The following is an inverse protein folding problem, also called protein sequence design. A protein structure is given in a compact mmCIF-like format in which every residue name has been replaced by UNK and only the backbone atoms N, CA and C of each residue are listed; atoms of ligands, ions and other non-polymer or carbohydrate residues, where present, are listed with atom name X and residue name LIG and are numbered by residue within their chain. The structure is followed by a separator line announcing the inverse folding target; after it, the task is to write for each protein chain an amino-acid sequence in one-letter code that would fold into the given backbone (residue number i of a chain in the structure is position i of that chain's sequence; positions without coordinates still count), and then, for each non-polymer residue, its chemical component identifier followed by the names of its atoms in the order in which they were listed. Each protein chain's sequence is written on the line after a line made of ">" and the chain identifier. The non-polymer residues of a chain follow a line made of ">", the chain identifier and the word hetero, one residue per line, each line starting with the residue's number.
data_IF_993888433350
#
_entry.id   IF_993888433350
#
_cell.length_a   1.000
_cell.length_b   1.000
_cell.length_c   1.000
_cell.angle_alpha   90.00
_cell.angle_beta   90.00
_cell.angle_gamma   90.00
#
_symmetry.space_group_name_H-M   'P 1'
#
loop_
_entity.id
_entity.type
_entity.pdbx_description
1 polymer ?
#
# COMPACT_ATOMS: atom_id res chain seq x y z
N UNK A 1 6.68 -35.96 15.43
CA UNK A 1 7.51 -35.34 14.38
C UNK A 1 7.97 -37.28 13.68
N UNK A 2 7.79 -36.92 12.48
CA UNK A 2 8.27 -38.39 11.83
C UNK A 2 9.63 -37.81 10.77
N UNK A 3 10.81 -37.92 11.33
CA UNK A 3 12.01 -37.81 10.55
C UNK A 3 12.35 -38.74 9.78
N UNK A 4 12.65 -38.09 8.65
CA UNK A 4 13.31 -39.26 7.03
C UNK A 4 14.80 -39.07 7.15
N UNK A 5 15.28 -39.63 6.91
CA UNK A 5 16.78 -39.94 6.21
C UNK A 5 16.87 -39.14 4.55
N UNK A 6 17.26 -38.12 4.82
CA UNK A 6 17.47 -37.36 3.71
C UNK A 6 18.81 -37.49 2.94
N UNK A 7 18.80 -38.57 2.00
CA UNK A 7 19.60 -38.69 0.90
C UNK A 7 20.32 -37.97 0.03
N UNK A 8 21.00 -36.76 0.88
CA UNK A 8 21.24 -35.62 0.03
C UNK A 8 20.37 -34.34 -0.24
N UNK A 9 19.39 -34.25 0.63
CA UNK A 9 18.86 -33.21 0.31
C UNK A 9 18.85 -32.59 2.00
N UNK A 10 18.43 -31.27 1.54
CA UNK A 10 18.32 -30.50 2.77
C UNK A 10 17.41 -31.25 3.92
N UNK A 11 17.39 -31.03 5.22
CA UNK A 11 16.78 -31.67 6.16
C UNK A 11 15.16 -30.92 5.67
N UNK A 12 14.01 -31.76 5.83
CA UNK A 12 12.78 -30.88 5.83
C UNK A 12 11.95 -31.43 6.38
N UNK A 13 10.78 -30.94 7.28
CA UNK A 13 9.92 -30.94 8.16
C UNK A 13 8.38 -31.19 7.47
N UNK A 14 7.81 -32.32 7.22
CA UNK A 14 6.38 -31.91 6.85
C UNK A 14 5.71 -31.97 8.44
N UNK A 15 5.16 -30.69 8.62
CA UNK A 15 4.16 -30.32 9.97
C UNK A 15 3.28 -31.17 9.76
N UNK A 16 2.51 -31.49 10.71
CA UNK A 16 1.48 -32.46 11.07
C UNK A 16 0.52 -31.65 10.13
N UNK A 17 -0.78 -32.04 9.70
CA UNK A 17 -2.12 -31.33 9.28
C UNK A 17 -2.55 -30.78 10.57
N UNK A 18 -3.04 -29.48 10.50
CA UNK A 18 -3.86 -29.48 11.92
C UNK A 18 -5.34 -28.94 11.76
N UNK A 19 -5.51 -28.09 10.46
CA UNK A 19 -6.71 -27.76 10.20
C UNK A 19 -6.80 -27.65 9.00
N UNK A 20 -8.21 -27.46 8.16
CA UNK A 20 -8.58 -27.35 6.70
C UNK A 20 -9.41 -26.20 6.39
N UNK A 21 -9.14 -25.80 5.25
CA UNK A 21 -10.34 -24.46 4.58
C UNK A 21 -10.53 -25.40 3.52
N UNK A 22 -12.26 -25.40 3.13
CA UNK A 22 -12.67 -27.14 2.14
C UNK A 22 -11.89 -27.70 1.88
N UNK A 23 -10.94 -28.20 1.11
CA UNK A 23 -10.30 -29.18 0.93
C UNK A 23 -8.58 -28.99 0.87
N UNK A 24 -8.58 -27.83 1.31
CA UNK A 24 -6.86 -26.84 1.80
C UNK A 24 -6.46 -27.44 2.75
N UNK A 25 -5.53 -28.01 3.15
CA UNK A 25 -4.73 -28.61 4.34
C UNK A 25 -3.81 -27.57 4.71
N UNK A 26 -3.37 -27.02 6.49
CA UNK A 26 -2.91 -26.19 7.14
C UNK A 26 -2.33 -26.47 8.37
N UNK A 27 -0.66 -26.25 8.56
CA UNK A 27 -0.32 -27.24 10.10
C UNK A 27 -0.77 -25.93 10.99
N UNK A 28 -1.36 -25.57 10.56
CA UNK A 28 -2.16 -24.73 11.82
C UNK A 28 -3.73 -24.18 11.69
N UNK A 29 -4.47 -23.71 12.74
CA UNK A 29 -5.58 -23.27 13.09
C UNK A 29 -5.37 -22.19 13.09
N UNK A 30 -4.31 -21.34 13.30
CA UNK A 30 -4.03 -19.56 12.81
C UNK A 30 -3.88 -19.54 11.16
N UNK A 31 -2.83 -20.56 10.85
CA UNK A 31 -2.64 -20.48 9.26
C UNK A 31 -3.99 -20.65 8.35
N UNK A 32 -4.80 -21.67 8.47
CA UNK A 32 -6.40 -21.74 8.43
C UNK A 32 -7.29 -20.81 7.95
N UNK A 33 -6.74 -20.23 9.76
CA UNK A 33 -8.14 -19.09 9.47
C UNK A 33 -7.36 -17.86 8.88
N UNK A 34 -6.01 -17.37 8.57
CA UNK A 34 -5.28 -16.02 7.81
C UNK A 34 -5.90 -16.16 6.45
N UNK A 35 -5.77 -17.41 6.26
CA UNK A 35 -6.87 -17.72 4.49
C UNK A 35 -8.23 -17.64 4.46
N UNK A 36 -8.79 -17.98 5.01
CA UNK A 36 -10.16 -18.37 5.78
C UNK A 36 -10.42 -16.70 4.97
N UNK A 37 -11.96 -16.54 4.65
CA UNK A 37 -12.54 -15.59 4.13
C UNK A 37 -13.28 -14.86 5.62
N UNK A 38 -14.08 -14.28 5.28
CA UNK A 38 -14.62 -13.73 7.30
C UNK A 38 -16.44 -14.68 6.94
N UNK A 39 -16.50 -15.62 7.80
CA UNK A 39 -17.97 -16.32 7.46
C UNK A 39 -17.32 -17.80 6.99
N UNK A 40 -16.23 -18.44 6.77
CA UNK A 40 -15.66 -19.45 6.42
C UNK A 40 -15.95 -20.10 7.67
N UNK A 41 -15.82 -21.66 7.26
CA UNK A 41 -15.80 -22.95 8.23
C UNK A 41 -14.25 -23.14 7.97
N UNK A 42 -13.56 -23.39 9.05
CA UNK A 42 -11.89 -24.22 9.64
C UNK A 42 -12.38 -25.38 10.17
N UNK A 43 -11.72 -26.67 9.41
CA UNK A 43 -11.97 -28.09 10.22
C UNK A 43 -10.54 -28.30 10.83
N UNK A 44 -10.74 -28.40 12.36
CA UNK A 44 -9.48 -29.00 12.63
C UNK A 44 -9.87 -30.19 12.82
N UNK A 45 -8.98 -31.28 12.61
CA UNK A 45 -8.28 -32.62 12.70
C UNK A 45 -7.23 -33.15 13.58
N UNK A 46 -6.37 -32.31 13.79
CA UNK A 46 -5.63 -32.79 15.12
C UNK A 46 -5.10 -31.59 15.60
N UNK A 47 -4.51 -32.21 16.80
CA UNK A 47 -3.74 -31.11 17.86
C UNK A 47 -5.03 -30.76 19.14
N UNK A 48 -4.49 -31.00 20.86
CA UNK A 48 -5.54 -30.73 21.76
C UNK A 48 -6.08 -29.25 22.07
N UNK A 49 -4.86 -28.28 21.50
CA UNK A 49 -4.71 -26.84 22.00
C UNK A 49 -4.47 -26.58 20.45
N UNK A 50 -4.86 -25.47 20.19
CA UNK A 50 -4.89 -24.35 19.19
C UNK A 50 -4.92 -22.73 19.71
N UNK A 51 -4.10 -21.55 19.18
CA UNK A 51 -3.78 -20.65 19.54
C UNK A 51 -4.32 -19.49 17.72
N UNK A 52 -5.31 -18.76 18.12
CA UNK A 52 -6.61 -18.17 17.34
C UNK A 52 -6.18 -16.53 17.79
N UNK A 53 -5.68 -15.95 16.65
CA UNK A 53 -5.63 -14.24 16.72
C UNK A 53 -6.00 -13.75 15.98
N UNK A 54 -6.47 -12.95 15.73
CA UNK A 54 -7.24 -11.65 14.42
C UNK A 54 -6.44 -9.90 15.17
N UNK A 55 -6.04 -9.36 14.05
CA UNK A 55 -5.68 -8.40 14.01
C UNK A 55 -6.28 -7.11 13.35
N UNK A 56 -7.28 -7.91 12.51
CA UNK A 56 -8.01 -6.54 11.90
C UNK A 56 -9.62 -7.50 12.06
N UNK A 57 -10.59 -6.68 11.85
CA UNK A 57 -11.80 -7.42 11.65
C UNK A 57 -12.11 -8.74 11.08
N UNK A 58 -12.56 -9.55 11.51
CA UNK A 58 -12.62 -10.66 10.97
C UNK A 58 -13.63 -11.93 11.69
N UNK A 59 -14.37 -12.98 11.00
CA UNK A 59 -15.23 -13.87 11.94
C UNK A 59 -14.69 -14.82 10.90
N UNK A 60 -14.50 -15.86 11.85
CA UNK A 60 -14.57 -17.50 11.15
C UNK A 60 -15.03 -18.52 11.78
N UNK A 61 -15.81 -19.57 11.34
CA UNK A 61 -15.99 -20.99 12.37
C UNK A 61 -15.02 -21.67 12.33
N UNK A 62 -15.02 -22.79 13.75
CA UNK A 62 -14.01 -23.43 13.56
C UNK A 62 -14.75 -24.83 14.11
N UNK A 63 -14.75 -25.92 13.18
CA UNK A 63 -15.43 -26.94 13.61
C UNK A 63 -14.29 -28.12 13.99
N UNK A 64 -14.76 -28.72 15.18
CA UNK A 64 -13.84 -29.44 15.82
C UNK A 64 -14.16 -31.21 15.36
N UNK A 65 -13.05 -31.87 14.56
CA UNK A 65 -12.92 -33.42 14.46
C UNK A 65 -11.61 -34.28 14.69
N UNK A 66 -11.09 -33.42 15.87
CA UNK A 66 -10.39 -34.03 16.38
C UNK A 66 -10.75 -35.66 17.48
N UNK A 67 -12.08 -35.78 17.05
CA UNK A 67 -12.44 -36.91 18.04
C UNK A 67 -11.94 -36.69 19.54
N UNK A 68 -11.71 -35.20 20.11
CA UNK A 68 -11.64 -35.18 21.36
C UNK A 68 -11.72 -34.08 21.50
N UNK A 69 -11.82 -33.08 23.16
CA UNK A 69 -12.10 -31.80 23.32
C UNK A 69 -10.77 -30.93 22.87
N UNK A 70 -11.55 -30.13 22.34
CA UNK A 70 -10.13 -28.50 21.89
C UNK A 70 -10.87 -28.15 22.87
N UNK A 71 -9.09 -26.86 22.90
CA UNK A 71 -8.92 -25.87 23.51
C UNK A 71 -8.55 -24.42 22.26
N UNK A 72 -9.03 -23.69 22.00
CA UNK A 72 -8.49 -23.07 21.23
C UNK A 72 -9.10 -21.32 22.53
N UNK A 73 -7.43 -20.97 22.68
CA UNK A 73 -7.02 -19.82 22.78
C UNK A 73 -7.12 -18.51 21.83
N UNK A 74 -8.05 -17.71 21.79
CA UNK A 74 -8.81 -17.04 21.08
C UNK A 74 -8.22 -16.02 21.49
N UNK A 75 -7.24 -14.60 21.52
CA UNK A 75 -6.82 -13.72 21.42
C UNK A 75 -6.08 -13.60 23.11
N UNK A 76 -5.98 -14.44 23.25
CA UNK A 76 -5.33 -14.68 24.79
C UNK A 76 -6.76 -15.52 25.72
N UNK A 77 -7.76 -15.69 25.19
CA UNK A 77 -8.96 -16.48 26.13
C UNK A 77 -9.26 -17.76 25.59
N UNK A 78 -9.28 -19.23 26.59
CA UNK A 78 -9.33 -20.19 26.21
C UNK A 78 -11.05 -20.23 25.89
N UNK A 79 -11.16 -20.93 24.37
CA UNK A 79 -12.46 -22.01 24.67
C UNK A 79 -12.67 -22.80 24.51
N UNK A 80 -12.93 -23.80 24.81
CA UNK A 80 -13.26 -25.32 24.97
C UNK A 80 -14.46 -25.54 24.45
N UNK A 81 -14.90 -26.78 23.30
CA UNK A 81 -15.69 -26.99 22.70
C UNK A 81 -15.42 -28.65 22.12
N UNK A 82 -16.42 -29.79 22.29
CA UNK A 82 -16.36 -31.07 22.35
C UNK A 82 -16.13 -31.52 20.88
N UNK A 83 -15.72 -32.79 20.30
CA UNK A 83 -15.64 -33.40 18.88
C UNK A 83 -17.28 -33.23 18.20
N UNK A 84 -16.92 -32.85 17.13
CA UNK A 84 -18.17 -32.69 16.68
C UNK A 84 -18.81 -31.37 16.53
N UNK A 85 -18.49 -30.46 17.71
CA UNK A 85 -18.71 -29.38 17.99
C UNK A 85 -17.88 -28.14 16.89
N UNK A 86 -19.22 -26.82 16.58
CA UNK A 86 -18.67 -25.31 15.64
C UNK A 86 -18.46 -24.55 16.71
N UNK A 87 -17.86 -24.04 16.79
CA UNK A 87 -17.50 -22.59 17.59
C UNK A 87 -16.95 -21.07 16.51
N UNK A 88 -18.21 -19.92 16.73
CA UNK A 88 -17.47 -18.93 15.91
C UNK A 88 -16.77 -17.88 16.59
N UNK A 89 -15.41 -17.71 15.97
CA UNK A 89 -14.27 -16.86 16.63
C UNK A 89 -14.33 -15.54 15.43
N UNK A 90 -15.39 -14.76 16.46
CA UNK A 90 -15.15 -13.18 15.64
C UNK A 90 -14.27 -12.27 16.67
N UNK A 91 -12.97 -11.49 15.94
CA UNK A 91 -12.68 -10.40 16.56
C UNK A 91 -13.11 -9.03 15.47
N UNK A 92 -13.67 -8.21 16.25
CA UNK A 92 -14.00 -6.79 15.73
C UNK A 92 -12.48 -5.95 15.81
N UNK A 93 -11.92 -5.37 14.90
CA UNK A 93 -10.47 -4.51 15.60
C UNK A 93 -11.22 -3.54 16.02
N UNK A 94 -10.81 -3.32 17.04
CA UNK A 94 -11.22 -2.16 17.99
C UNK A 94 -11.55 -1.38 17.59
N UNK A 95 -12.28 -0.24 17.02
CA UNK A 95 -12.16 1.46 16.56
C UNK A 95 -12.07 1.52 18.74
N UNK A 96 -10.92 1.60 18.81
CA UNK A 96 -10.37 1.65 20.43
C UNK A 96 -11.64 2.69 21.45
N UNK A 97 -12.09 1.73 22.49
CA UNK A 97 -13.24 1.98 22.69
C UNK A 97 -13.76 0.84 23.24
N UNK A 98 -13.04 0.19 24.07
CA UNK A 98 -13.23 -0.78 25.37
C UNK A 98 -13.20 0.08 26.47
N UNK A 99 -14.65 0.26 27.17
CA UNK A 99 -14.58 0.88 28.49
C UNK A 99 -14.26 -0.56 29.46
N UNK A 100 -13.48 -0.66 30.54
CA UNK A 100 -13.31 -1.39 31.39
C UNK A 100 -13.43 -0.49 32.80
N UNK A 101 -14.48 -0.47 33.53
CA UNK A 101 -14.54 -0.42 35.08
C UNK A 101 -13.63 -0.48 35.85
N UNK A 102 -13.38 1.15 36.63
CA UNK A 102 -12.13 1.41 37.67
C UNK A 102 -12.24 2.58 38.34
N UNK A 103 -13.10 2.84 39.20
CA UNK A 103 -13.69 3.97 39.87
C UNK A 103 -12.02 4.75 40.18
N UNK A 104 -12.69 6.40 40.04
CA UNK A 104 -11.57 7.40 40.81
C UNK A 104 -11.03 8.58 40.09
N UNK A 105 -12.09 10.26 40.40
CA UNK A 105 -11.67 11.16 40.23
C UNK A 105 -12.13 11.59 38.85
N UNK A 106 -14.10 11.87 38.62
CA UNK A 106 -13.98 12.30 37.40
C UNK A 106 -14.16 13.50 36.62
N UNK A 107 -13.23 13.16 36.26
CA UNK A 107 -12.83 14.14 34.58
C UNK A 107 -13.89 13.97 33.62
N UNK A 108 -15.03 15.15 32.78
CA UNK A 108 -16.17 14.56 31.99
C UNK A 108 -15.17 14.53 30.68
N UNK A 109 -15.30 13.35 30.56
CA UNK A 109 -15.36 13.11 28.94
C UNK A 109 -16.42 12.82 27.72
N UNK A 110 -15.96 13.26 26.53
CA UNK A 110 -16.84 13.19 25.53
C UNK A 110 -16.65 12.44 23.98
N UNK A 111 -18.05 11.66 24.08
CA UNK A 111 -17.93 10.40 23.14
C UNK A 111 -17.82 10.86 21.38
N UNK A 112 -17.23 10.79 20.46
CA UNK A 112 -16.97 10.29 19.58
C UNK A 112 -17.46 9.29 18.47
N UNK A 113 -18.78 9.36 17.79
CA UNK A 113 -18.97 8.62 17.23
C UNK A 113 -19.04 8.53 15.40
N UNK A 114 -18.18 7.77 14.51
CA UNK A 114 -18.74 8.01 13.27
C UNK A 114 -19.81 6.78 12.80
N UNK A 115 -20.72 7.19 12.01
CA UNK A 115 -21.44 6.58 11.27
C UNK A 115 -21.05 5.56 10.20
N UNK A 116 -21.57 4.39 10.15
CA UNK A 116 -21.15 3.78 8.72
C UNK A 116 -21.51 3.98 7.66
N UNK A 117 -20.30 3.67 6.91
CA UNK A 117 -20.01 4.21 5.85
C UNK A 117 -20.01 3.72 4.11
N UNK A 118 -20.26 3.77 3.44
CA UNK A 118 -20.14 2.60 2.46
C UNK A 118 -19.31 3.51 1.13
N UNK A 119 -18.20 2.70 1.04
CA UNK A 119 -17.66 2.95 -0.35
C UNK A 119 -16.27 3.15 0.58
N UNK A 120 -15.74 2.68 2.01
CA UNK A 120 -14.70 3.28 2.58
C UNK A 120 -14.78 2.72 3.79
N UNK A 121 -14.33 3.85 4.35
CA UNK A 121 -13.87 4.06 6.18
C UNK A 121 -13.86 5.02 6.42
N UNK A 122 -14.04 5.53 7.88
CA UNK A 122 -13.75 6.35 8.52
C UNK A 122 -13.59 6.04 10.12
N UNK A 123 -12.20 6.46 10.71
CA UNK A 123 -12.17 6.86 11.98
C UNK A 123 -11.50 7.86 13.02
N UNK A 124 -12.35 7.86 14.21
CA UNK A 124 -11.91 8.75 15.00
C UNK A 124 -11.35 8.68 16.34
N UNK A 125 -10.09 8.83 16.46
CA UNK A 125 -9.25 8.86 17.43
C UNK A 125 -8.75 10.59 18.40
N UNK A 126 -8.79 10.27 19.91
CA UNK A 126 -9.34 9.23 20.49
C UNK A 126 -10.49 9.47 20.31
N UNK A 127 -11.69 8.52 20.86
CA UNK A 127 -12.76 8.11 20.72
C UNK A 127 -13.81 8.85 21.81
N UNK A 128 -13.27 8.82 22.81
CA UNK A 128 -13.72 9.77 24.05
C UNK A 128 -12.38 10.53 24.79
N UNK A 129 -12.92 11.55 24.64
CA UNK A 129 -11.97 13.16 25.16
C UNK A 129 -12.07 14.08 26.28
N UNK A 130 -11.54 14.62 26.66
CA UNK A 130 -12.11 16.00 27.43
C UNK A 130 -12.10 16.84 26.43
N UNK A 131 -13.15 18.11 27.02
CA UNK A 131 -13.43 18.85 26.48
C UNK A 131 -11.31 19.87 25.37
N UNK A 132 -11.25 20.36 24.64
CA UNK A 132 -10.40 21.00 24.39
C UNK A 132 -9.59 20.05 23.75
N UNK A 133 -9.54 18.83 23.84
CA UNK A 133 -8.34 17.76 23.49
C UNK A 133 -8.33 17.53 22.03
N UNK A 134 -7.70 17.44 21.08
CA UNK A 134 -7.62 17.28 19.56
C UNK A 134 -7.91 15.80 19.44
N UNK A 135 -8.89 15.95 17.94
CA UNK A 135 -9.59 14.33 17.85
C UNK A 135 -9.25 14.37 16.35
N UNK A 136 -8.63 13.26 15.96
CA UNK A 136 -7.61 13.18 14.28
C UNK A 136 -9.11 11.95 14.21
N UNK A 137 -9.38 12.58 12.76
CA UNK A 137 -10.03 11.63 11.85
C UNK A 137 -9.10 11.02 10.59
N UNK A 138 -9.29 10.07 10.51
CA UNK A 138 -8.95 9.37 9.38
C UNK A 138 -10.04 8.49 8.16
N UNK A 139 -10.07 9.05 7.02
CA UNK A 139 -10.91 8.13 6.40
C UNK A 139 -9.55 7.39 4.95
N UNK A 140 -10.67 6.03 4.63
CA UNK A 140 -9.74 5.35 4.02
C UNK A 140 -11.03 4.65 2.93
N UNK A 141 -11.01 5.64 2.05
CA UNK A 141 -11.92 5.65 0.69
C UNK A 141 -11.77 4.02 0.39
N UNK A 142 -12.47 3.76 -0.49
CA UNK A 142 -12.05 2.06 -1.12
C UNK A 142 -11.73 3.08 -2.90
N UNK A 143 -11.14 1.59 -3.00
CA UNK A 143 -10.53 1.80 -4.83
C UNK A 143 -11.31 2.53 -5.84
N UNK A 144 -10.76 3.31 -6.28
CA UNK A 144 -12.15 4.00 -7.14
C UNK A 144 -13.37 5.10 -6.58
N UNK A 145 -12.78 5.75 -5.22
CA UNK A 145 -13.54 6.43 -4.72
C UNK A 145 -12.79 7.69 -3.94
N UNK A 146 -13.54 8.32 -3.91
CA UNK A 146 -12.71 9.69 -3.19
C UNK A 146 -14.02 10.59 -2.27
N UNK A 147 -13.93 11.44 -1.06
CA UNK A 147 -14.10 12.06 -0.07
C UNK A 147 -15.16 13.13 -0.92
N UNK A 148 -16.74 12.44 -0.75
CA UNK A 148 -18.00 13.57 -1.32
C UNK A 148 -17.98 14.77 -0.21
N UNK A 149 -18.44 14.12 0.88
CA UNK A 149 -19.05 15.13 2.17
C UNK A 149 -18.02 14.67 3.77
N UNK A 150 -17.65 15.12 4.41
CA UNK A 150 -17.35 15.38 5.93
C UNK A 150 -17.85 16.66 6.65
N UNK A 151 -18.62 15.46 7.66
CA UNK A 151 -19.43 16.13 9.02
C UNK A 151 -18.99 16.09 10.09
N UNK A 152 -19.49 16.85 10.56
CA UNK A 152 -19.06 16.85 12.46
C UNK A 152 -19.58 18.06 12.82
N UNK A 153 -20.37 17.13 14.08
CA UNK A 153 -21.36 18.06 14.44
C UNK A 153 -21.46 17.47 16.08
N UNK A 154 -22.13 18.29 16.96
CA UNK A 154 -21.71 18.30 18.21
C UNK A 154 -23.03 17.48 18.42
N UNK A 155 -23.40 17.45 19.90
CA UNK A 155 -24.85 16.62 20.71
C UNK A 155 -25.85 17.33 20.38
N UNK A 156 -25.93 18.84 20.14
CA UNK A 156 -27.11 19.58 19.25
C UNK A 156 -27.32 19.47 18.02
N UNK A 157 -26.65 18.90 17.00
CA UNK A 157 -26.36 19.14 15.82
C UNK A 157 -25.47 20.27 15.71
N UNK A 158 -25.09 21.05 15.96
CA UNK A 158 -24.03 22.08 15.16
C UNK A 158 -22.72 21.65 15.29
N UNK A 159 -22.31 22.47 13.82
CA UNK A 159 -21.42 21.90 13.20
C UNK A 159 -20.13 22.40 14.54
N UNK A 160 -19.06 21.59 14.20
CA UNK A 160 -17.34 21.69 14.94
C UNK A 160 -16.82 21.70 13.42
N UNK A 161 -16.14 23.00 14.10
CA UNK A 161 -14.68 23.27 12.78
C UNK A 161 -13.64 22.42 12.77
N UNK A 162 -13.56 21.92 11.58
CA UNK A 162 -12.27 20.97 11.46
C UNK A 162 -10.95 21.50 10.56
N UNK A 163 -10.73 21.19 10.98
CA UNK A 163 -8.48 21.76 10.05
C UNK A 163 -8.25 20.61 8.92
N UNK A 164 -8.50 20.43 7.69
CA UNK A 164 -7.48 19.85 7.48
C UNK A 164 -6.20 19.46 7.23
N UNK A 165 -5.33 18.03 6.99
CA UNK A 165 -4.08 17.72 7.00
C UNK A 165 -4.06 17.56 6.42
N UNK A 166 -4.28 15.99 5.51
CA UNK A 166 -4.17 15.89 4.45
C UNK A 166 -5.41 15.57 3.38
N UNK A 167 -5.41 15.11 2.16
CA UNK A 167 -6.84 14.21 1.64
C UNK A 167 -7.55 13.23 2.33
N UNK A 168 -6.91 12.54 3.37
CA UNK A 168 -7.60 11.39 4.05
C UNK A 168 -7.67 11.94 5.51
N UNK A 169 -7.00 13.41 5.95
CA UNK A 169 -6.77 13.41 7.38
C UNK A 169 -7.11 14.82 7.67
N UNK A 170 -8.32 14.70 9.03
CA UNK A 170 -8.61 15.74 9.42
C UNK A 170 -8.41 15.67 10.76
N UNK A 171 -8.39 16.91 11.82
CA UNK A 171 -8.77 17.04 13.10
C UNK A 171 -10.05 18.21 13.46
N UNK A 172 -10.38 17.83 14.88
CA UNK A 172 -10.91 19.06 15.08
C UNK A 172 -10.81 18.92 17.14
N UNK A 173 -11.30 19.93 17.38
CA UNK A 173 -11.13 20.27 19.04
C UNK A 173 -12.65 19.71 19.92
N UNK A 174 -12.30 18.66 20.75
CA UNK A 174 -13.46 17.94 21.41
C UNK A 174 -14.48 19.51 22.10
N UNK A 175 -15.46 19.27 21.83
CA UNK A 175 -16.73 20.27 22.61
C UNK A 175 -16.83 19.26 23.36
N UNK A 176 -17.50 20.75 24.63
CA UNK A 176 -18.28 20.08 25.56
C UNK A 176 -19.53 19.17 25.76
N UNK A 177 -19.49 18.35 24.80
CA UNK A 177 -20.76 17.43 24.31
C UNK A 177 -19.83 16.55 23.32
N UNK A 178 -21.23 15.90 23.24
CA UNK A 178 -20.52 14.05 22.41
C UNK A 178 -20.60 14.62 20.67
N UNK A 179 -19.46 14.29 20.25
CA UNK A 179 -19.47 14.56 18.75
C UNK A 179 -19.75 13.30 17.82
N UNK A 180 -20.49 13.45 16.32
CA UNK A 180 -20.76 12.47 15.61
C UNK A 180 -20.24 12.85 14.41
N UNK A 181 -19.30 12.08 13.92
CA UNK A 181 -18.98 12.38 12.13
C UNK A 181 -19.76 11.47 11.74
N UNK A 182 -19.95 12.40 10.34
CA UNK A 182 -20.45 11.73 9.44
C UNK A 182 -19.80 11.90 8.19
N UNK A 183 -19.55 10.76 7.14
CA UNK A 183 -18.82 10.81 5.87
C UNK A 183 -19.32 10.25 4.73
N UNK A 184 -19.47 10.90 3.24
CA UNK A 184 -19.96 9.93 2.52
C UNK A 184 -18.62 10.22 1.16
N UNK A 185 -18.71 8.62 0.22
CA UNK A 185 -17.52 8.66 -0.52
C UNK A 185 -18.30 8.98 -2.07
N UNK A 186 -17.89 9.04 -2.74
CA UNK A 186 -18.95 9.28 -4.59
C UNK A 186 -17.40 8.53 -5.25
N UNK A 187 -17.68 7.99 -6.02
CA UNK A 187 -17.23 7.01 -6.97
C UNK A 187 -16.63 8.45 -7.65
N UNK A 188 -15.19 8.31 -7.77
CA UNK A 188 -13.95 9.07 -8.22
C UNK A 188 -14.56 9.10 -9.80
N UNK A 189 -15.36 10.24 -10.44
CA UNK A 189 -15.31 9.75 -11.71
C UNK A 189 -14.12 10.99 -12.16
N UNK A 190 -12.98 10.34 -12.72
CA UNK A 190 -11.97 10.76 -13.14
C UNK A 190 -12.69 11.55 -14.67
N UNK A 191 -12.36 13.19 -14.16
CA UNK A 191 -12.45 13.85 -15.13
C UNK A 191 -11.95 13.27 -16.57
N UNK A 192 -12.77 13.23 -17.59
CA UNK A 192 -12.50 12.79 -18.72
C UNK A 192 -11.26 13.55 -19.48
N UNK A 193 -9.64 12.99 -18.73
CA UNK A 193 -8.89 13.36 -19.53
C UNK A 193 -8.80 14.38 -21.03
N UNK A 194 -8.84 15.56 -21.31
CA UNK A 194 -8.93 15.39 -22.95
C UNK A 194 -7.38 15.48 -23.21
N UNK A 195 -7.09 14.23 -23.70
CA UNK A 195 -5.66 13.66 -23.85
C UNK A 195 -5.58 14.03 -25.42
N UNK A 196 -4.83 14.84 -25.80
CA UNK A 196 -4.16 14.82 -26.93
C UNK A 196 -3.42 13.89 -27.73
N UNK A 197 -3.73 13.12 -27.43
CA UNK A 197 -2.96 11.45 -27.88
C UNK A 197 -4.16 10.54 -28.22
N UNK A 198 -4.33 10.21 -29.50
CA UNK A 198 -5.01 9.24 -30.40
C UNK A 198 -4.71 7.78 -29.48
N UNK A 199 -4.03 7.51 -28.95
CA UNK A 199 -3.45 6.07 -28.36
C UNK A 199 -3.76 6.17 -27.14
N UNK A 200 -4.43 7.05 -26.45
CA UNK A 200 -4.94 7.37 -25.48
C UNK A 200 -6.72 7.46 -24.95
N UNK A 201 -7.12 6.98 -24.54
CA UNK A 201 -8.68 6.40 -24.45
C UNK A 201 -8.77 7.26 -23.43
N UNK A 202 -9.68 8.35 -23.04
CA UNK A 202 -10.03 8.22 -21.58
C UNK A 202 -10.44 7.40 -20.71
N UNK A 203 -10.53 6.21 -20.97
CA UNK A 203 -11.42 5.20 -20.12
C UNK A 203 -10.26 4.03 -19.68
N UNK A 204 -8.73 4.53 -20.54
CA UNK A 204 -7.26 3.97 -20.11
C UNK A 204 -6.95 4.29 -18.52
N UNK A 205 -6.51 3.03 -17.89
CA UNK A 205 -6.02 3.22 -16.25
C UNK A 205 -5.09 4.22 -16.26
N UNK A 206 -3.94 4.34 -17.45
CA UNK A 206 -3.14 5.40 -17.44
C UNK A 206 -3.85 6.99 -18.23
N UNK A 207 -4.86 7.18 -17.93
CA UNK A 207 -5.54 8.17 -19.16
C UNK A 207 -4.78 9.43 -17.81
N UNK A 208 -5.13 9.80 -16.76
CA UNK A 208 -5.14 10.60 -16.02
C UNK A 208 -3.42 11.22 -15.76
N UNK A 209 -2.43 9.45 -15.78
CA UNK A 209 -1.34 9.45 -15.46
C UNK A 209 -0.85 10.70 -16.58
N UNK A 210 -1.43 9.69 -17.97
CA UNK A 210 -0.58 10.66 -19.14
C UNK A 210 -1.13 12.19 -19.64
N UNK A 211 -1.73 12.63 -19.11
CA UNK A 211 -2.43 13.80 -18.61
C UNK A 211 -1.24 14.82 -17.73
N UNK A 212 -1.08 14.28 -16.83
CA UNK A 212 -0.53 14.42 -15.80
C UNK A 212 0.94 15.09 -16.52
N UNK A 213 1.77 13.89 -16.28
CA UNK A 213 3.11 14.19 -16.94
C UNK A 213 3.10 15.04 -18.15
N UNK A 214 2.25 15.26 -18.94
CA UNK A 214 2.22 15.99 -20.48
C UNK A 214 1.93 17.23 -19.97
N UNK A 215 0.58 17.88 -19.08
CA UNK A 215 0.65 19.10 -18.53
C UNK A 215 1.95 19.49 -18.08
N UNK A 216 2.45 18.80 -17.18
CA UNK A 216 4.23 19.21 -16.09
C UNK A 216 4.64 19.57 -17.34
N UNK A 217 5.05 18.93 -18.22
CA UNK A 217 6.13 18.81 -19.12
C UNK A 217 7.08 17.86 -19.03
N UNK A 218 6.91 17.37 -18.60
CA UNK A 218 7.84 16.10 -17.60
C UNK A 218 8.06 14.86 -19.14
N UNK A 219 6.77 14.88 -19.48
CA UNK A 219 7.13 13.14 -20.97
C UNK A 219 6.15 14.29 -21.82
N UNK A 220 6.91 13.87 -23.02
CA UNK A 220 6.11 14.24 -24.32
C UNK A 220 5.12 12.72 -25.19
N UNK A 221 5.02 13.46 -26.47
CA UNK A 221 4.34 12.24 -26.92
C UNK A 221 5.69 11.67 -27.99
N UNK A 222 5.62 10.56 -28.82
CA UNK A 222 6.89 9.68 -29.67
C UNK A 222 6.47 10.41 -30.93
N UNK A 223 4.94 10.79 -31.19
CA UNK A 223 4.55 11.85 -32.33
C UNK A 223 3.51 12.63 -31.52
N UNK A 224 3.05 13.64 -32.76
CA UNK A 224 2.31 14.61 -32.26
C UNK A 224 1.42 14.14 -31.54
N UNK A 225 0.28 13.24 -32.05
CA UNK A 225 -0.58 12.83 -31.37
C UNK A 225 -0.74 11.47 -30.99
N UNK A 226 0.50 11.18 -30.33
CA UNK A 226 0.80 9.81 -30.18
C UNK A 226 1.74 9.77 -29.21
N UNK A 227 1.17 9.11 -27.95
CA UNK A 227 2.03 9.16 -26.61
C UNK A 227 2.94 7.82 -26.69
N UNK A 228 2.30 6.06 -27.17
CA UNK A 228 3.12 5.19 -27.51
C UNK A 228 3.00 4.28 -25.62
N UNK A 229 1.84 4.26 -25.47
CA UNK A 229 1.42 4.10 -23.80
C UNK A 229 2.26 2.29 -23.52
N UNK A 230 2.58 1.76 -24.69
CA UNK A 230 2.58 0.57 -24.52
C UNK A 230 4.20 0.35 -25.14
N UNK A 231 4.56 1.28 -25.71
CA UNK A 231 6.31 0.83 -25.40
C UNK A 231 6.68 1.50 -24.04
N UNK A 232 8.31 0.84 -24.50
CA UNK A 232 9.12 0.24 -23.12
C UNK A 232 9.72 1.46 -22.94
N UNK A 233 10.52 2.00 -21.65
CA UNK A 233 10.67 3.58 -21.76
C UNK A 233 12.45 3.17 -21.65
N UNK A 234 13.45 3.88 -22.03
CA UNK A 234 15.12 3.91 -21.85
C UNK A 234 15.21 4.38 -20.54
N UNK A 235 16.56 4.11 -19.84
CA UNK A 235 16.92 4.77 -18.78
C UNK A 235 17.22 6.13 -19.05
N UNK A 236 17.69 7.14 -20.36
CA UNK A 236 17.63 7.81 -21.05
C UNK A 236 16.48 8.73 -21.00
N UNK A 237 15.70 7.98 -21.14
CA UNK A 237 13.84 8.64 -21.09
C UNK A 237 13.38 9.13 -19.41
N UNK A 238 14.22 8.50 -18.77
CA UNK A 238 13.79 8.41 -16.86
C UNK A 238 13.92 9.64 -17.04
N UNK A 239 15.74 9.82 -16.69
CA UNK A 239 16.62 10.74 -16.41
C UNK A 239 16.40 11.65 -17.06
N UNK A 240 15.49 12.10 -18.02
CA UNK A 240 15.32 13.16 -19.07
C UNK A 240 14.03 13.90 -18.51
N UNK A 241 12.97 13.30 -18.01
CA UNK A 241 12.06 13.73 -17.27
C UNK A 241 11.83 14.46 -15.94
N UNK A 242 13.04 13.51 -15.40
CA UNK A 242 13.39 14.28 -14.02
C UNK A 242 14.25 15.71 -13.85
N UNK A 243 14.68 15.60 -15.08
CA UNK A 243 15.89 16.79 -15.73
C UNK A 243 14.68 18.27 -15.87
N UNK A 244 13.70 17.20 -16.38
CA UNK A 244 12.81 18.78 -16.82
C UNK A 244 11.77 18.63 -15.78
N UNK A 245 11.66 18.39 -14.76
CA UNK A 245 10.92 18.17 -13.63
C UNK A 245 11.46 19.53 -12.62
N UNK A 246 13.30 19.10 -13.05
CA UNK A 246 13.83 20.55 -12.10
C UNK A 246 14.70 21.43 -12.87
N UNK A 247 13.31 21.45 -14.07
CA UNK A 247 13.54 22.55 -15.02
C UNK A 247 15.30 22.66 -15.92
N UNK A 248 15.89 22.02 -15.96
CA UNK A 248 16.77 21.76 -16.68
C UNK A 248 18.11 22.13 -15.98
N UNK A 249 18.72 21.82 -15.07
CA UNK A 249 19.79 23.28 -14.41
C UNK A 249 21.22 22.73 -15.40
N UNK A 250 21.26 23.74 -15.41
CA UNK A 250 23.30 23.93 -15.82
C UNK A 250 24.03 22.33 -15.39
N UNK A 251 24.38 21.81 -15.87
CA UNK A 251 25.31 20.60 -15.76
C UNK A 251 27.04 20.87 -16.42
N UNK A 252 28.06 20.08 -16.20
CA UNK A 252 28.74 19.22 -17.01
C UNK A 252 28.64 18.33 -17.60
N UNK A 253 29.58 17.90 -18.87
CA UNK A 253 29.45 16.72 -19.62
C UNK A 253 29.38 15.80 -18.16
N UNK A 254 28.56 14.45 -18.92
CA UNK A 254 28.87 12.97 -18.36
C UNK A 254 29.92 12.48 -18.61
N UNK A 255 30.79 11.53 -17.83
CA UNK A 255 32.11 10.59 -18.39
C UNK A 255 31.52 9.37 -18.72
N UNK A 256 30.01 9.01 -19.16
CA UNK A 256 30.11 7.92 -19.95
C UNK A 256 30.73 7.80 -21.13
N UNK A 257 31.55 6.70 -21.37
CA UNK A 257 31.75 6.44 -22.91
C UNK A 257 30.65 6.02 -24.08
N UNK A 258 29.03 5.72 -23.69
CA UNK A 258 28.38 5.67 -24.16
C UNK A 258 27.43 6.69 -24.36
N UNK A 259 27.69 7.89 -23.71
CA UNK A 259 26.90 8.87 -23.62
C UNK A 259 27.39 10.10 -24.97
N UNK A 260 26.77 10.00 -25.98
CA UNK A 260 27.48 10.71 -26.81
C UNK A 260 27.27 12.38 -26.34
N UNK A 261 28.08 13.15 -26.61
CA UNK A 261 28.04 14.78 -27.00
C UNK A 261 26.60 15.26 -27.99
N UNK A 262 26.12 16.28 -27.12
CA UNK A 262 24.56 16.24 -27.85
C UNK A 262 23.32 15.52 -28.10
N UNK A 263 23.93 14.50 -27.39
CA UNK A 263 22.36 13.59 -27.54
C UNK A 263 21.39 14.38 -26.57
N UNK A 264 20.06 13.92 -26.41
CA UNK A 264 19.17 14.43 -25.63
C UNK A 264 19.06 14.28 -24.27
N UNK A 265 19.66 13.45 -24.17
CA UNK A 265 19.69 12.66 -22.72
C UNK A 265 21.22 12.95 -22.27
N UNK A 266 21.63 13.47 -22.79
CA UNK A 266 23.64 14.03 -21.97
C UNK A 266 23.63 14.48 -21.12
N UNK A 267 22.87 15.95 -21.08
CA UNK A 267 23.01 16.45 -19.91
C UNK A 267 22.03 16.58 -18.95
N UNK A 268 21.00 15.56 -19.06
CA UNK A 268 19.98 14.83 -18.21
C UNK A 268 20.70 14.23 -17.18
N UNK A 269 21.82 12.86 -17.71
CA UNK A 269 22.63 11.92 -17.80
C UNK A 269 23.60 12.46 -16.76
N UNK A 270 23.93 13.49 -16.82
CA UNK A 270 25.28 13.76 -16.51
C UNK A 270 24.80 14.79 -14.99
N UNK A 271 23.68 15.55 -15.03
CA UNK A 271 22.92 15.66 -13.77
C UNK A 271 22.34 14.92 -12.40
N UNK A 272 22.16 13.88 -13.40
CA UNK A 272 21.37 12.67 -12.45
C UNK A 272 22.17 12.52 -12.29
N UNK A 273 23.80 12.05 -12.38
CA UNK A 273 24.88 10.95 -11.93
C UNK A 273 25.50 12.25 -10.92
N UNK A 274 26.04 13.12 -11.58
CA UNK A 274 26.39 14.23 -10.16
C UNK A 274 25.20 14.26 -9.11
N UNK A 275 23.87 14.38 -9.05
CA UNK A 275 23.54 14.33 -7.96
C UNK A 275 23.07 13.07 -7.03
N UNK A 276 23.62 11.94 -7.66
CA UNK A 276 23.32 10.80 -7.06
C UNK A 276 21.92 10.35 -7.28
N UNK A 277 21.15 10.35 -8.22
CA UNK A 277 20.17 10.09 -8.66
C UNK A 277 20.50 8.71 -9.82
N UNK A 278 20.97 8.76 -10.26
CA UNK A 278 21.52 7.44 -10.99
C UNK A 278 23.31 7.07 -10.88
N UNK A 279 23.46 5.72 -11.09
CA UNK A 279 24.66 5.25 -11.37
C UNK A 279 24.70 4.81 -12.38
N UNK A 280 26.09 4.30 -13.21
CA UNK A 280 26.16 3.60 -14.17
C UNK A 280 26.73 2.09 -14.40
N UNK A 281 26.67 1.20 -14.87
CA UNK A 281 26.78 -0.33 -14.85
C UNK A 281 28.11 -0.52 -14.20
N UNK A 282 29.21 0.28 -14.47
CA UNK A 282 30.31 0.15 -14.44
C UNK A 282 30.81 0.02 -15.78
N UNK A 283 32.34 0.06 -15.90
CA UNK A 283 33.27 0.36 -16.70
C UNK A 283 33.00 1.49 -17.82
N UNK A 284 32.78 2.50 -17.23
CA UNK A 284 32.16 3.50 -17.76
C UNK A 284 31.35 3.61 -18.79
N UNK A 285 30.07 2.92 -18.69
CA UNK A 285 28.70 2.66 -19.32
C UNK A 285 27.38 3.20 -18.57
N UNK A 286 26.70 3.90 -18.88
CA UNK A 286 25.49 4.53 -18.44
C UNK A 286 24.21 3.23 -18.81
N UNK A 287 24.18 3.30 -20.12
CA UNK A 287 23.23 2.59 -20.70
C UNK A 287 22.11 3.36 -21.13
N UNK A 288 22.23 4.25 -21.32
CA UNK A 288 21.08 5.43 -22.21
C UNK A 288 19.43 4.98 -22.62
N UNK A 289 20.41 3.78 -23.82
CA UNK A 289 19.02 3.25 -24.50
C UNK A 289 18.43 2.07 -24.06
N UNK A 290 19.13 1.03 -23.27
CA UNK A 290 18.36 0.68 -22.19
C UNK A 290 17.19 0.51 -21.70
N UNK A 291 16.46 -0.37 -21.96
CA UNK A 291 14.75 -0.85 -21.12
C UNK A 291 14.82 -0.43 -19.85
N UNK A 292 14.43 0.55 -19.38
CA UNK A 292 14.38 0.65 -17.74
C UNK A 292 13.29 -0.65 -16.90
N UNK A 293 14.07 -1.16 -16.24
CA UNK A 293 13.17 -2.35 -15.41
C UNK A 293 12.54 -1.59 -14.30
N UNK A 294 11.77 -2.31 -13.56
CA UNK A 294 10.51 -1.50 -12.81
C UNK A 294 11.50 -1.56 -11.27
N UNK A 295 12.02 -2.25 -10.64
CA UNK A 295 13.10 -1.79 -9.93
C UNK A 295 13.80 -1.16 -10.45
N UNK A 296 14.68 -0.98 -11.21
CA UNK A 296 15.60 0.40 -11.64
C UNK A 296 15.11 1.70 -11.07
N UNK A 297 13.60 1.53 -12.10
CA UNK A 297 12.99 3.00 -12.10
C UNK A 297 12.41 3.25 -10.67
N UNK A 298 12.21 2.20 -10.13
CA UNK A 298 11.99 2.61 -8.40
C UNK A 298 12.72 3.31 -7.68
N UNK A 299 13.86 2.50 -7.57
CA UNK A 299 15.55 2.75 -6.98
C UNK A 299 15.87 4.60 -7.62
N UNK A 300 15.75 4.74 -8.53
CA UNK A 300 15.95 5.98 -9.29
C UNK A 300 15.06 6.83 -8.98
N UNK A 301 13.56 6.55 -8.96
CA UNK A 301 12.40 7.64 -8.28
C UNK A 301 13.30 8.01 -6.44
N UNK A 302 13.32 6.49 -5.92
CA UNK A 302 13.87 6.37 -4.08
C UNK A 302 15.07 7.69 -4.19
N UNK A 303 15.94 7.26 -5.20
CA UNK A 303 17.10 8.18 -5.07
C UNK A 303 16.75 9.73 -5.06
N UNK A 304 15.85 9.99 -6.37
CA UNK A 304 15.30 10.87 -6.78
C UNK A 304 15.00 12.37 -5.46
N UNK A 305 13.94 11.32 -4.41
CA UNK A 305 13.58 11.30 -3.71
C UNK A 305 14.44 11.75 -2.59
N UNK A 306 15.96 11.19 -2.33
CA UNK A 306 16.67 11.48 -1.42
C UNK A 306 17.46 13.00 -1.78
N UNK A 307 17.63 12.80 -3.17
CA UNK A 307 17.97 14.45 -3.29
C UNK A 307 17.70 15.46 -3.38
N UNK A 308 15.95 15.43 -3.30
CA UNK A 308 14.87 16.46 -2.96
C UNK A 308 15.01 16.56 -1.04
N UNK A 309 15.67 15.81 -0.83
CA UNK A 309 15.43 15.53 0.72
C UNK A 309 14.08 15.29 1.23
N UNK A 310 13.09 14.52 0.70
CA UNK A 310 11.78 14.21 0.84
C UNK A 310 11.92 13.04 1.99
N UNK A 311 10.87 12.78 2.60
CA UNK A 311 11.04 11.57 3.80
C UNK A 311 10.69 10.02 3.03
N UNK A 312 11.94 9.60 2.95
CA UNK A 312 12.41 8.16 2.40
C UNK A 312 12.90 7.11 3.77
N UNK A 313 12.13 7.07 4.81
CA UNK A 313 12.02 6.62 6.12
C UNK A 313 10.37 4.91 5.77
N UNK A 314 9.79 5.73 5.11
CA UNK A 314 8.52 4.63 5.22
C UNK A 314 9.36 3.33 4.33
N UNK A 315 8.84 2.37 4.64
CA UNK A 315 9.15 1.12 4.64
C UNK A 315 8.31 -0.10 4.77
N UNK A 316 7.53 -0.99 3.54
CA UNK A 316 6.85 -1.78 3.59
C UNK A 316 7.20 -2.78 3.22
N UNK A 317 6.92 -4.41 3.99
CA UNK A 317 7.67 -5.55 3.69
C UNK A 317 6.81 -5.68 2.34
N UNK A 318 7.63 -6.63 1.36
CA UNK A 318 7.12 -6.70 -0.14
C UNK A 318 6.58 -8.50 0.10
N UNK A 319 6.68 -9.34 1.29
CA UNK A 319 6.32 -10.35 1.14
C UNK A 319 4.45 -10.82 0.60
N UNK A 320 3.61 -9.64 0.82
CA UNK A 320 2.80 -9.84 -0.29
C UNK A 320 2.66 -9.99 -1.69
N UNK A 321 3.91 -10.17 -2.20
CA UNK A 321 4.02 -9.98 -3.54
C UNK A 321 4.76 -11.61 -4.12
N UNK A 322 3.80 -12.05 -5.33
CA UNK A 322 4.19 -13.55 -5.30
C UNK A 322 5.83 -13.71 -6.16
N UNK A 323 6.20 -12.25 -6.40
CA UNK A 323 7.51 -12.38 -7.08
C UNK A 323 8.95 -11.68 -5.88
N UNK A 324 8.48 -11.25 -4.94
CA UNK A 324 9.31 -10.76 -4.07
C UNK A 324 10.50 -11.00 -3.80
N UNK A 325 11.22 -12.46 -3.79
CA UNK A 325 12.04 -13.32 -3.89
C UNK A 325 12.87 -12.74 -5.67
N UNK A 326 12.40 -12.42 -6.95
CA UNK A 326 13.00 -11.52 -7.89
C UNK A 326 13.92 -10.57 -7.49
N UNK A 327 13.62 -9.67 -6.68
CA UNK A 327 14.22 -8.07 -6.38
C UNK A 327 15.69 -8.35 -6.22
N UNK A 328 16.04 -7.92 -7.09
CA UNK A 328 17.55 -7.52 -6.83
C UNK A 328 17.99 -6.88 -5.41
N UNK A 329 18.91 -7.40 -4.90
CA UNK A 329 19.00 -6.92 -3.24
C UNK A 329 19.06 -5.13 -3.32
N UNK A 330 19.84 -4.79 -3.88
CA UNK A 330 20.20 -3.09 -4.21
C UNK A 330 18.67 -2.14 -4.34
N UNK A 331 17.76 -2.63 -4.85
CA UNK A 331 16.46 -2.02 -5.37
C UNK A 331 15.40 -2.63 -4.07
N UNK A 332 15.54 -4.00 -3.12
CA UNK A 332 15.02 -3.71 -1.91
C UNK A 332 14.43 -2.58 -1.36
N UNK A 333 15.56 -1.83 -0.47
CA UNK A 333 15.01 -0.52 0.01
C UNK A 333 14.19 -0.10 -0.86
N UNK A 334 14.54 0.32 -2.02
CA UNK A 334 13.73 1.50 -2.78
C UNK A 334 11.59 0.79 -3.17
N UNK A 335 12.08 -0.56 -3.28
CA UNK A 335 10.79 -1.21 -3.59
C UNK A 335 9.87 -1.45 -2.40
N UNK A 336 10.59 -1.48 -1.56
CA UNK A 336 10.15 -1.19 -0.02
C UNK A 336 9.27 0.00 0.31
N UNK A 337 9.94 1.00 -0.05
CA UNK A 337 9.75 2.49 0.28
C UNK A 337 8.69 2.44 -0.44
N UNK A 338 9.08 2.40 -1.53
CA UNK A 338 8.04 2.88 -2.99
C UNK A 338 6.41 2.12 -2.67
N UNK A 339 6.83 1.08 -2.50
CA UNK A 339 5.45 0.20 -1.96
C UNK A 339 4.96 1.26 -0.34
N UNK A 340 5.41 1.41 0.06
CA UNK A 340 5.14 2.40 1.49
C UNK A 340 4.42 3.46 1.04
N UNK A 341 5.05 4.40 0.29
CA UNK A 341 4.63 5.50 -0.75
C UNK A 341 3.39 5.91 -1.15
N UNK A 342 3.21 4.47 -1.77
CA UNK A 342 1.92 4.03 -3.17
C UNK A 342 2.51 4.53 -4.69
N UNK A 343 3.70 5.13 -4.87
CA UNK A 343 4.63 5.26 -5.81
C UNK A 343 4.40 3.72 -6.36
N UNK A 344 4.84 2.67 -5.95
CA UNK A 344 4.22 1.42 -6.71
C UNK A 344 3.19 0.64 -6.31
N UNK A 345 2.31 0.17 -6.97
CA UNK A 345 1.01 -0.54 -6.36
C UNK A 345 0.65 -2.22 -7.45
N UNK A 346 1.72 -2.89 -7.52
CA UNK A 346 1.66 -3.95 -8.02
C UNK A 346 1.18 -4.40 -9.19
N UNK A 347 1.28 -5.59 -10.04
CA UNK A 347 0.21 -5.32 -11.06
C UNK A 347 -0.68 -7.19 -10.29
N UNK A 348 -1.36 -6.99 -11.73
CA UNK A 348 -2.35 -8.19 -12.04
C UNK A 348 -1.76 -9.46 -10.58
N UNK A 349 -2.49 -10.38 -9.93
CA UNK A 349 -1.76 -11.34 -9.36
C UNK A 349 -0.82 -11.28 -8.12
N UNK A 350 -0.84 -10.14 -7.48
CA UNK A 350 -0.13 -9.47 -6.46
C UNK A 350 1.52 -9.56 -7.31
N UNK A 351 1.97 -9.65 -8.37
CA UNK A 351 3.00 -9.04 -8.57
C UNK A 351 3.69 -7.76 -9.01
N UNK A 352 5.07 -7.62 -8.56
CA UNK A 352 5.99 -6.30 -8.71
C UNK A 352 6.40 -6.37 -9.98
N UNK A 353 6.65 -7.48 -10.71
CA UNK A 353 7.29 -7.81 -11.79
C UNK A 353 8.52 -6.70 -12.00
N UNK A 354 9.75 -6.98 -11.10
CA UNK A 354 10.50 -6.43 -10.48
C UNK A 354 11.94 -6.19 -12.01
N UNK A 355 11.96 -7.36 -12.75
CA UNK A 355 12.86 -7.80 -13.95
C UNK A 355 11.97 -6.89 -14.96
N UNK A 356 10.46 -6.87 -15.09
CA UNK A 356 9.86 -6.82 -16.15
C UNK A 356 9.95 -4.96 -16.81
N UNK A 357 10.17 -4.82 -17.96
CA UNK A 357 10.19 -3.51 -18.46
C UNK A 357 9.54 -2.57 -18.20
N UNK A 358 9.35 -1.56 -17.70
CA UNK A 358 8.09 -0.41 -17.74
C UNK A 358 7.66 -0.11 -19.03
N UNK A 359 6.95 0.32 -19.02
CA UNK A 359 6.01 0.43 -20.01
C UNK A 359 6.23 2.47 -20.31
N UNK A 360 5.78 3.03 -20.91
CA UNK A 360 5.53 4.65 -21.00
C UNK A 360 4.24 5.01 -20.05
N UNK A 361 3.25 3.89 -20.23
CA UNK A 361 2.24 4.31 -19.33
C UNK A 361 2.29 3.86 -17.65
N UNK A 362 3.13 2.93 -17.74
CA UNK A 362 3.58 2.61 -16.23
C UNK A 362 4.92 3.71 -15.47
N UNK A 363 5.32 4.02 -16.69
CA UNK A 363 6.33 5.29 -16.12
C UNK A 363 5.33 6.12 -15.20
N UNK A 364 4.89 6.79 -16.46
CA UNK A 364 3.65 7.87 -16.10
C UNK A 364 2.92 7.93 -15.02
N UNK A 365 2.21 7.14 -14.82
CA UNK A 365 1.80 6.05 -13.38
C UNK A 365 2.47 6.65 -12.02
N UNK A 366 3.56 5.98 -12.24
CA UNK A 366 4.71 6.28 -11.32
C UNK A 366 4.93 7.26 -10.74
N UNK A 367 5.54 8.29 -11.89
CA UNK A 367 5.57 9.72 -11.68
C UNK A 367 4.38 10.68 -10.83
N UNK A 368 3.16 10.34 -11.68
CA UNK A 368 1.97 11.46 -11.21
C UNK A 368 2.00 11.01 -9.70
N UNK A 369 2.20 9.27 -9.30
CA UNK A 369 1.68 8.76 -7.62
C UNK A 369 3.10 9.46 -7.17
N UNK A 370 4.22 9.57 -7.25
CA UNK A 370 5.50 10.04 -6.41
C UNK A 370 5.03 11.81 -6.49
N UNK A 371 4.45 12.31 -7.43
CA UNK A 371 4.39 13.64 -7.17
C UNK A 371 2.96 14.12 -6.33
N UNK A 372 2.58 12.84 -6.06
CA UNK A 372 0.92 13.52 -5.28
C UNK A 372 1.50 12.97 -4.12
N UNK A 373 2.54 11.58 -4.04
CA UNK A 373 1.94 11.13 -2.58
C UNK A 373 3.79 11.72 -2.14
N UNK A 374 4.57 11.69 -2.36
CA UNK A 374 6.52 12.25 -2.22
C UNK A 374 6.49 13.69 -2.06
N UNK A 375 6.94 14.16 -0.45
CA UNK A 375 6.60 15.68 -0.26
C UNK A 375 8.36 15.40 0.57
#
# INVERSE_FOLDING_TARGET
>A
MVTFETNGFSPFTISAVAAYVGTTAYPSLQEAANAANSGDTIVVKNGASHDLTFTATKSVKVKNETGADVTVKFNGTDKKFGDGETETFTYTKPSSGGSSGGSSSGKTTYKVTTSAVNNGGVNASPSNAEKGATITITLSPDKGYKLDKLTVTDGSGKTVSTVKKSDTVYTFTMPASAVKVGVSYVKATETPSKTKFNDVSANDWFASAVDYVTGKGMMNGTADNTFSPKANTTRGMVVTVLYRLENQPSTSAASFTDVASGAYYANAVAWANANGIVSGYGSGKFGPNDKVTREQLAAILYRYAQYKKYDVSGAKSLDGYTDAQSVSSYAVPALQWANAVGVVTGKSGNKLDPKGNATRAEVAAMLMRFCENVK
#
